data_IF_223521277389
#
_entry.id   IF_223521277389
#
_cell.length_a   1.000
_cell.length_b   1.000
_cell.length_c   1.000
_cell.angle_alpha   90.00
_cell.angle_beta   90.00
_cell.angle_gamma   90.00
#
_symmetry.space_group_name_H-M   'P 1'
#
loop_
_entity.id
_entity.type
_entity.pdbx_description
1 polymer ?
#
# COMPACT_ATOMS: atom_id res chain seq x y z
N UNK A 1 -19.80 -0.55 -9.10
CA UNK A 1 -20.24 0.91 -8.55
C UNK A 1 -20.24 2.11 -9.49
N UNK A 2 -21.31 2.86 -9.95
CA UNK A 2 -21.25 3.74 -10.88
C UNK A 2 -20.68 5.38 -10.48
N UNK A 3 -18.99 5.33 -10.40
CA UNK A 3 -18.49 6.76 -10.10
C UNK A 3 -18.80 8.25 -11.40
N UNK A 4 -19.79 9.04 -10.54
CA UNK A 4 -19.66 10.59 -11.16
C UNK A 4 -19.00 11.25 -10.85
N UNK A 5 -18.31 11.61 -11.87
CA UNK A 5 -16.99 12.56 -11.87
C UNK A 5 -17.77 13.83 -12.29
N UNK A 6 -17.38 15.18 -11.98
CA UNK A 6 -17.10 16.61 -12.76
C UNK A 6 -15.92 16.60 -13.10
N UNK A 7 -16.32 16.68 -14.77
CA UNK A 7 -15.56 17.36 -15.54
C UNK A 7 -15.61 18.75 -16.17
N UNK A 8 -15.78 19.47 -15.74
CA UNK A 8 -16.36 21.26 -15.90
C UNK A 8 -17.74 21.11 -15.29
N UNK A 9 -18.73 21.56 -16.40
CA UNK A 9 -19.86 21.22 -16.47
C UNK A 9 -21.21 19.98 -16.52
N UNK A 10 -19.99 19.49 -16.86
CA UNK A 10 -20.77 17.80 -17.26
C UNK A 10 -20.87 17.30 -16.50
N UNK A 11 -21.07 15.92 -15.72
CA UNK A 11 -21.15 14.83 -15.26
C UNK A 11 -21.65 13.77 -15.65
N UNK A 12 -19.79 13.30 -15.94
CA UNK A 12 -19.60 11.73 -16.62
C UNK A 12 -19.35 10.92 -15.73
N UNK A 13 -20.38 9.32 -16.10
CA UNK A 13 -20.38 8.25 -15.19
C UNK A 13 -19.57 7.05 -16.10
N UNK A 14 -18.51 6.62 -15.99
CA UNK A 14 -18.18 5.42 -16.72
C UNK A 14 -19.16 4.18 -16.11
N UNK A 15 -19.21 3.97 -17.42
CA UNK A 15 -19.97 2.77 -17.59
C UNK A 15 -19.45 1.33 -16.98
N UNK A 16 -20.06 -0.14 -16.16
CA UNK A 16 -19.22 -0.58 -15.59
C UNK A 16 -18.97 -1.59 -16.69
N UNK A 17 -17.58 -0.94 -17.21
CA UNK A 17 -16.75 -2.08 -18.28
C UNK A 17 -15.75 -2.41 -17.49
N UNK A 18 -15.11 -3.42 -17.61
CA UNK A 18 -13.96 -3.99 -17.11
C UNK A 18 -13.05 -2.83 -17.21
N UNK A 19 -12.17 -2.49 -16.19
CA UNK A 19 -10.88 -2.41 -16.48
C UNK A 19 -9.90 -1.90 -18.00
N UNK A 20 -9.77 -0.92 -18.94
CA UNK A 20 -9.57 -0.56 -19.42
C UNK A 20 -7.97 -0.63 -19.21
N UNK A 21 -7.33 -1.43 -18.05
CA UNK A 21 -5.84 -1.75 -17.66
C UNK A 21 -6.06 -3.01 -17.56
N UNK A 22 -5.56 -3.67 -18.61
CA UNK A 22 -5.28 -5.33 -18.79
C UNK A 22 -4.23 -5.50 -17.51
N UNK A 23 -3.58 -4.88 -16.75
CA UNK A 23 -2.43 -5.01 -16.00
C UNK A 23 -3.21 -4.63 -14.35
N UNK A 24 -4.42 -3.96 -14.45
CA UNK A 24 -4.77 -3.71 -12.69
C UNK A 24 -5.90 -4.51 -12.33
N UNK A 25 -6.17 -5.41 -11.80
CA UNK A 25 -7.07 -6.47 -11.57
C UNK A 25 -7.91 -5.77 -10.52
N UNK A 26 -9.49 -4.99 -10.60
CA UNK A 26 -10.29 -4.58 -10.32
C UNK A 26 -10.73 -5.68 -9.02
N UNK A 27 -10.89 -6.91 -8.99
CA UNK A 27 -10.70 -8.07 -8.33
C UNK A 27 -10.26 -8.11 -7.34
N UNK A 28 -8.76 -7.51 -7.17
CA UNK A 28 -7.92 -7.49 -6.14
C UNK A 28 -7.77 -5.94 -5.12
N UNK A 29 -8.61 -4.73 -5.36
CA UNK A 29 -8.70 -3.41 -4.68
C UNK A 29 -9.75 -3.75 -3.95
N UNK A 30 -10.10 -3.93 -2.63
CA UNK A 30 -11.37 -4.53 -2.42
C UNK A 30 -11.58 -2.74 -1.21
N UNK A 31 -10.61 -1.90 -0.92
CA UNK A 31 -10.65 -0.65 -0.13
C UNK A 31 -11.10 0.47 -1.20
N UNK A 32 -11.85 1.53 -0.53
CA UNK A 32 -12.31 2.51 -1.00
C UNK A 32 -11.29 3.44 -1.79
N UNK A 33 -9.99 3.53 -1.35
CA UNK A 33 -9.11 4.41 -1.80
C UNK A 33 -8.08 3.71 -3.10
N UNK A 34 -8.42 2.41 -2.82
CA UNK A 34 -7.65 1.88 -3.95
C UNK A 34 -8.88 1.83 -5.26
N UNK A 35 -10.20 1.79 -5.18
CA UNK A 35 -11.08 2.13 -6.43
C UNK A 35 -11.18 3.66 -7.07
N UNK A 36 -11.07 4.41 -6.02
CA UNK A 36 -10.57 5.99 -6.18
C UNK A 36 -9.37 6.00 -7.20
N UNK A 37 -8.54 5.56 -7.01
CA UNK A 37 -7.14 5.44 -7.91
C UNK A 37 -7.61 5.14 -9.51
N UNK A 38 -7.94 3.98 -9.07
CA UNK A 38 -8.22 2.92 -10.31
C UNK A 38 -9.26 3.72 -11.41
N UNK A 39 -10.36 4.63 -10.52
CA UNK A 39 -11.25 5.35 -11.62
C UNK A 39 -10.05 6.84 -12.01
N UNK A 40 -9.31 7.07 -11.17
CA UNK A 40 -8.82 8.56 -11.50
C UNK A 40 -7.75 8.06 -12.94
N UNK A 41 -6.77 6.64 -12.59
CA UNK A 41 -6.71 6.23 -13.84
C UNK A 41 -7.63 6.32 -14.92
N UNK A 42 -8.25 5.63 -14.97
CA UNK A 42 -9.39 5.32 -16.07
C UNK A 42 -9.22 6.68 -16.81
N UNK A 43 -9.96 7.72 -16.23
CA UNK A 43 -10.02 9.30 -16.63
C UNK A 43 -8.87 9.68 -17.16
N UNK A 44 -7.85 9.84 -16.47
CA UNK A 44 -6.31 9.79 -17.22
C UNK A 44 -6.71 9.24 -18.60
N UNK A 45 -6.29 7.86 -19.07
CA UNK A 45 -6.08 7.12 -20.02
C UNK A 45 -7.76 7.61 -21.18
N UNK A 46 -8.27 7.94 -20.41
CA UNK A 46 -9.61 8.85 -21.44
C UNK A 46 -9.16 10.15 -21.90
N UNK A 47 -7.71 10.32 -21.42
CA UNK A 47 -7.62 11.84 -22.12
C UNK A 47 -7.41 12.89 -20.93
N UNK A 48 -7.90 12.89 -20.09
CA UNK A 48 -8.03 13.97 -19.05
C UNK A 48 -6.37 14.30 -18.59
N UNK A 49 -6.01 15.78 -18.76
CA UNK A 49 -4.88 16.21 -18.81
C UNK A 49 -4.62 16.16 -17.30
N UNK A 50 -5.12 16.77 -16.18
CA UNK A 50 -5.49 16.89 -15.05
C UNK A 50 -6.62 16.26 -14.14
N UNK A 51 -6.25 15.43 -12.60
CA UNK A 51 -6.77 15.01 -12.01
C UNK A 51 -6.76 15.86 -10.55
N UNK A 52 -8.28 16.06 -9.42
CA UNK A 52 -7.92 16.58 -8.52
C UNK A 52 -8.78 15.05 -7.91
N UNK A 53 -8.20 14.77 -6.87
CA UNK A 53 -9.14 13.56 -6.32
C UNK A 53 -8.99 14.47 -4.94
N UNK A 54 -10.43 14.60 -4.25
CA UNK A 54 -11.15 15.05 -3.05
C UNK A 54 -10.92 13.80 -1.68
N UNK A 55 -10.32 13.81 -1.05
CA UNK A 55 -10.41 13.02 -0.04
C UNK A 55 -9.76 13.51 1.50
N UNK A 56 -10.21 13.22 2.70
CA UNK A 56 -9.14 13.35 3.77
C UNK A 56 -8.43 11.81 4.14
N UNK A 57 -8.47 11.31 3.34
CA UNK A 57 -7.88 9.76 4.20
C UNK A 57 -6.27 10.01 3.37
N UNK A 58 -5.28 9.91 4.26
CA UNK A 58 -4.11 9.58 4.67
C UNK A 58 -3.83 8.19 3.24
N UNK A 59 -4.42 7.43 3.59
CA UNK A 59 -4.06 6.00 2.54
C UNK A 59 -4.43 6.59 1.14
N UNK A 60 -5.95 7.48 0.75
CA UNK A 60 -4.97 8.26 -0.70
C UNK A 60 -4.55 8.92 -0.65
N UNK A 61 -3.87 9.94 -0.11
CA UNK A 61 -2.59 10.49 -0.47
C UNK A 61 -1.62 9.24 -0.76
N UNK A 62 -1.28 8.33 0.18
CA UNK A 62 -0.21 7.44 -0.29
C UNK A 62 0.09 6.31 -1.44
N UNK A 63 -1.33 6.16 -1.93
CA UNK A 63 -1.76 5.52 -2.72
C UNK A 63 -1.66 6.55 -4.43
N UNK A 64 -2.16 7.80 -4.13
CA UNK A 64 -1.95 8.87 -5.29
C UNK A 64 -0.49 9.38 -5.85
N UNK A 65 0.34 9.24 -4.60
CA UNK A 65 1.87 9.01 -5.09
C UNK A 65 2.02 8.41 -5.30
N UNK A 66 1.85 6.90 -4.67
CA UNK A 66 2.98 5.63 -5.53
C UNK A 66 2.32 5.30 -6.86
N UNK A 67 1.09 5.84 -7.31
CA UNK A 67 0.85 5.38 -8.04
C UNK A 67 1.02 6.17 -9.71
N UNK A 68 1.81 7.69 -9.29
CA UNK A 68 2.05 8.99 -9.94
C UNK A 68 2.94 8.35 -11.22
N UNK A 69 3.61 7.66 -11.32
CA UNK A 69 4.07 7.52 -12.31
C UNK A 69 3.27 6.19 -13.77
N UNK A 70 2.14 5.54 -13.61
CA UNK A 70 1.19 4.84 -13.73
C UNK A 70 0.14 6.09 -14.41
N UNK A 71 0.53 7.07 -14.06
CA UNK A 71 -0.70 8.30 -14.68
C UNK A 71 -0.12 8.87 -15.49
N UNK A 72 0.88 8.57 -16.57
CA UNK A 72 1.19 8.90 -17.79
C UNK A 72 2.14 10.30 -16.87
N UNK A 73 3.00 10.29 -16.22
CA UNK A 73 3.00 11.55 -15.17
C UNK A 73 1.92 12.84 -15.36
N UNK A 74 1.11 12.77 -15.52
CA UNK A 74 0.14 13.53 -15.61
C UNK A 74 0.03 14.22 -14.32
N UNK A 75 -0.94 15.54 -14.39
CA UNK A 75 -0.84 16.62 -12.84
C UNK A 75 -2.20 15.73 -12.52
N UNK A 76 -1.55 15.19 -11.30
CA UNK A 76 -2.57 14.89 -10.30
C UNK A 76 -2.24 15.36 -9.18
N UNK A 77 -3.60 15.73 -7.95
CA UNK A 77 -3.69 16.47 -6.98
C UNK A 77 -4.40 15.98 -6.20
N UNK A 78 -4.43 15.63 -4.56
CA UNK A 78 -5.27 15.57 -3.77
C UNK A 78 -5.85 17.44 -2.95
N UNK A 79 -6.97 17.36 -3.24
CA UNK A 79 -7.56 18.04 -2.13
C UNK A 79 -8.11 17.32 -0.97
N UNK A 80 -6.41 17.62 0.17
CA UNK A 80 -6.81 17.35 1.10
C UNK A 80 -7.37 17.55 2.46
N UNK A 81 -7.70 16.91 4.12
CA UNK A 81 -8.22 17.59 4.92
C UNK A 81 -9.52 17.89 5.00
N UNK A 82 -9.81 18.58 5.94
CA UNK A 82 -11.46 18.96 6.63
C UNK A 82 -11.56 20.74 6.82
N UNK A 83 -12.58 21.32 6.47
CA UNK A 83 -13.06 22.22 6.41
C UNK A 83 -12.38 23.75 6.66
N UNK A 84 -11.46 24.26 6.79
CA UNK A 84 -10.95 25.09 6.79
C UNK A 84 -8.99 25.06 6.77
N UNK A 85 -9.05 23.92 6.80
CA UNK A 85 -7.43 23.00 6.47
C UNK A 85 -7.19 22.27 5.37
N UNK A 86 -8.41 22.21 4.45
CA UNK A 86 -8.53 21.73 3.05
C UNK A 86 -6.95 22.67 2.08
N UNK A 87 -6.34 21.68 1.57
CA UNK A 87 -5.56 22.50 0.70
C UNK A 87 -4.98 21.55 -0.61
N UNK A 88 -4.83 21.79 -1.33
CA UNK A 88 -4.30 20.72 -2.58
C UNK A 88 -2.96 20.21 -2.48
N UNK A 89 -2.33 19.13 -2.74
CA UNK A 89 -1.47 18.03 -2.16
C UNK A 89 -0.93 18.12 -3.69
N UNK A 90 0.30 18.30 -4.42
CA UNK A 90 0.41 17.68 -5.43
C UNK A 90 1.45 16.56 -5.49
N UNK A 91 0.63 15.09 -5.85
CA UNK A 91 0.89 13.81 -5.59
C UNK A 91 2.46 13.84 -6.59
N UNK A 92 2.32 14.64 -7.73
CA UNK A 92 3.42 14.62 -8.60
C UNK A 92 4.73 15.16 -7.88
N UNK A 93 4.91 16.25 -7.21
CA UNK A 93 5.71 17.19 -6.65
C UNK A 93 6.31 16.44 -5.54
N UNK A 94 5.78 15.53 -5.08
CA UNK A 94 6.06 14.07 -3.07
C UNK A 94 6.54 12.80 -4.51
N UNK A 95 5.92 12.70 -5.15
CA UNK A 95 6.77 11.58 -5.91
C UNK A 95 7.73 12.13 -6.58
N UNK A 96 7.93 12.73 -6.98
CA UNK A 96 9.60 13.37 -7.95
C UNK A 96 10.27 13.23 -6.75
N UNK A 97 10.17 14.16 -5.68
CA UNK A 97 11.10 14.25 -4.63
C UNK A 97 11.20 13.01 -4.15
N UNK A 98 10.82 11.71 -3.90
CA UNK A 98 10.73 10.48 -3.28
C UNK A 98 11.16 9.73 -4.36
N UNK A 99 11.21 10.12 -5.66
CA UNK A 99 12.47 9.25 -7.18
C UNK A 99 11.17 7.97 -6.63
N UNK A 100 11.00 7.27 -7.79
CA UNK A 100 10.43 6.24 -8.60
C UNK A 100 10.48 5.24 -7.95
N UNK A 101 11.54 4.64 -7.38
CA UNK A 101 11.45 3.08 -6.78
C UNK A 101 10.94 3.55 -5.59
N UNK A 102 11.11 4.27 -4.63
CA UNK A 102 10.65 4.68 -3.39
C UNK A 102 9.19 5.39 -3.32
N UNK A 103 8.29 6.05 -4.72
CA UNK A 103 7.26 6.34 -4.48
C UNK A 103 6.49 5.03 -4.87
N UNK A 104 6.71 4.22 -6.05
CA UNK A 104 5.94 3.13 -5.93
C UNK A 104 6.34 2.05 -5.14
N UNK A 105 7.42 1.97 -4.43
CA UNK A 105 7.47 1.24 -3.40
C UNK A 105 6.44 1.50 -2.18
N UNK A 106 6.27 2.38 -2.10
CA UNK A 106 4.59 2.86 -1.20
C UNK A 106 3.81 2.68 -1.36
N UNK A 107 3.52 1.24 -1.89
CA UNK A 107 2.33 0.73 -2.39
C UNK A 107 2.58 -0.33 -1.13
N UNK A 108 3.59 -1.26 -1.44
CA UNK A 108 3.59 -2.01 -0.55
C UNK A 108 3.88 -2.05 0.82
N UNK A 109 4.49 -0.96 1.35
CA UNK A 109 4.91 -0.63 2.32
C UNK A 109 3.19 -0.12 3.24
N UNK A 110 2.31 0.63 2.51
CA UNK A 110 1.35 0.92 3.25
C UNK A 110 0.22 -0.37 3.31
N UNK A 111 0.51 -1.29 2.23
CA UNK A 111 -0.46 -2.82 2.91
C UNK A 111 0.76 -3.30 3.97
N UNK A 112 1.82 -3.26 3.85
CA UNK A 112 2.89 -4.24 5.10
C UNK A 112 2.85 -3.65 6.68
N UNK A 113 2.29 -2.21 6.46
CA UNK A 113 2.44 -1.57 7.40
C UNK A 113 1.35 -1.26 8.47
N UNK A 114 -0.18 -1.61 7.66
CA UNK A 114 -1.26 -1.33 8.11
C UNK A 114 -2.07 -0.27 7.17
N UNK A 115 -2.82 -0.69 6.05
CA UNK A 115 -4.13 -0.05 5.32
C UNK A 115 -5.43 -0.53 6.33
N UNK A 116 -6.61 -0.35 5.71
CA UNK A 116 -7.34 -0.18 6.55
C UNK A 116 -8.33 -1.86 6.45
N UNK A 117 -7.66 -2.62 5.38
CA UNK A 117 -7.86 -3.90 5.06
C UNK A 117 -7.20 -5.33 5.71
N UNK A 118 -5.89 -4.73 6.26
CA UNK A 118 -5.06 -5.36 6.80
C UNK A 118 -4.73 -5.39 8.63
N UNK A 119 -4.34 -6.36 9.12
CA UNK A 119 -3.21 -6.47 10.11
C UNK A 119 -2.29 -4.96 10.30
N UNK A 120 -2.02 -4.55 12.02
CA UNK A 120 -1.10 -3.67 11.75
C UNK A 120 -0.62 -4.36 12.88
N UNK A 121 1.57 -3.98 12.76
CA UNK A 121 2.31 -3.97 13.51
C UNK A 121 2.19 -3.99 14.86
N UNK A 122 2.08 -4.67 15.76
CA UNK A 122 1.77 -4.76 17.37
C UNK A 122 3.07 -3.76 18.14
N UNK A 123 1.75 -2.63 18.43
CA UNK A 123 2.80 -1.89 19.34
C UNK A 123 3.87 -0.77 18.65
N UNK A 124 3.50 -1.13 16.92
CA UNK A 124 4.39 -0.47 16.23
C UNK A 124 3.79 0.50 15.11
N UNK A 125 3.69 1.87 15.06
CA UNK A 125 2.86 2.48 14.27
C UNK A 125 3.44 3.22 12.85
N UNK A 126 2.81 4.02 11.73
CA UNK A 126 3.72 4.45 10.57
C UNK A 126 4.95 5.02 11.13
N UNK A 127 4.61 5.73 12.18
CA UNK A 127 6.14 6.82 12.25
C UNK A 127 7.57 5.24 12.72
N UNK A 128 7.64 4.38 13.13
CA UNK A 128 8.16 3.61 13.74
C UNK A 128 8.57 2.57 12.01
N UNK A 129 7.82 2.18 11.33
CA UNK A 129 8.03 2.22 9.93
C UNK A 129 8.83 2.65 8.94
N UNK A 130 8.05 4.31 8.89
CA UNK A 130 9.15 5.20 8.34
C UNK A 130 10.43 5.46 8.45
N UNK A 131 10.48 5.36 10.46
CA UNK A 131 11.96 5.26 10.26
C UNK A 131 12.78 4.15 10.08
N UNK A 132 12.16 3.25 10.13
CA UNK A 132 13.18 2.11 10.10
C UNK A 132 13.44 1.59 8.01
N UNK A 133 12.24 2.54 7.49
CA UNK A 133 12.58 2.05 6.07
C UNK A 133 13.68 2.98 5.39
N UNK A 134 14.67 1.69 5.13
CA UNK A 134 16.58 2.45 4.48
C UNK A 134 16.23 2.09 2.90
N UNK A 135 17.18 2.67 2.02
CA UNK A 135 17.30 2.27 0.82
C UNK A 135 17.26 0.80 0.57
N UNK A 136 17.73 -0.18 1.62
CA UNK A 136 17.86 -1.48 0.80
C UNK A 136 16.77 -1.91 0.93
N UNK A 137 15.59 -1.60 1.89
CA UNK A 137 14.47 -2.04 1.13
C UNK A 137 13.58 -2.02 0.01
N UNK A 138 14.22 -0.68 -0.42
CA UNK A 138 13.22 0.32 -1.66
C UNK A 138 13.45 -1.05 -2.83
N UNK A 139 14.39 -1.45 -3.05
CA UNK A 139 14.10 -3.16 -4.09
C UNK A 139 13.26 -4.25 -4.19
N UNK A 140 13.07 -4.41 -2.80
CA UNK A 140 11.97 -5.66 -2.36
C UNK A 140 10.51 -5.18 -2.26
N UNK A 141 10.71 -3.71 -1.88
CA UNK A 141 9.24 -3.51 -1.84
C UNK A 141 8.97 -2.83 -3.33
N UNK A 142 9.48 -2.18 -3.94
CA UNK A 142 9.29 -1.95 -5.19
C UNK A 142 8.65 -3.10 -6.04
N UNK A 143 9.61 -4.65 -6.07
CA UNK A 143 9.31 -5.68 -7.03
C UNK A 143 7.78 -5.86 -6.08
N UNK A 144 7.36 -6.40 -5.02
CA UNK A 144 6.11 -6.64 -4.11
C UNK A 144 4.97 -5.22 -4.18
N UNK A 145 5.26 -4.17 -5.00
CA UNK A 145 4.78 -3.43 -5.27
C UNK A 145 4.19 -3.52 -6.71
N UNK A 146 4.53 -4.42 -7.39
CA UNK A 146 4.05 -5.40 -9.05
C UNK A 146 2.96 -6.39 -8.71
N UNK A 147 2.34 -7.16 -9.55
CA UNK A 147 1.69 -8.14 -9.50
C UNK A 147 3.02 -8.72 -9.15
N UNK A 148 2.60 -9.45 -8.48
CA UNK A 148 3.25 -10.79 -7.86
C UNK A 148 3.25 -12.04 -8.78
N UNK A 149 4.75 -12.77 -8.78
CA UNK A 149 4.87 -14.77 -8.99
C UNK A 149 5.31 -15.08 -8.02
N UNK A 150 4.87 -16.29 -7.46
CA UNK A 150 4.94 -16.94 -6.76
C UNK A 150 5.75 -18.20 -7.29
N UNK A 151 6.70 -18.54 -6.35
CA UNK A 151 7.01 -18.01 -5.15
C UNK A 151 7.66 -16.77 -5.07
N UNK A 152 8.23 -16.36 -4.35
CA UNK A 152 9.27 -14.96 -3.81
C UNK A 152 10.40 -16.01 -3.91
N UNK A 153 11.64 -15.11 -4.06
CA UNK A 153 12.82 -15.30 -3.62
C UNK A 153 13.40 -15.06 -2.59
N UNK A 154 13.92 -16.06 -1.79
CA UNK A 154 14.75 -15.54 -0.56
C UNK A 154 15.22 -14.01 -0.14
N UNK A 155 15.63 -13.30 -1.29
CA UNK A 155 16.26 -12.60 -1.35
C UNK A 155 15.34 -11.41 -1.01
N UNK A 156 14.01 -11.47 -1.84
CA UNK A 156 12.91 -10.28 -1.49
C UNK A 156 12.49 -10.84 -0.03
N UNK A 157 12.28 -11.81 0.23
CA UNK A 157 11.86 -11.90 1.48
C UNK A 157 12.77 -11.56 3.00
N UNK A 158 14.31 -11.79 2.10
CA UNK A 158 15.17 -11.49 3.44
C UNK A 158 15.10 -10.00 3.53
N UNK A 159 15.17 -8.96 2.46
CA UNK A 159 14.66 -7.30 2.71
C UNK A 159 13.32 -7.17 3.57
N UNK A 160 12.22 -7.79 3.23
CA UNK A 160 11.19 -7.58 4.45
C UNK A 160 11.37 -8.12 5.68
N UNK A 161 11.92 -9.70 5.81
CA UNK A 161 12.26 -9.41 7.12
C UNK A 161 13.37 -8.68 8.08
N UNK A 162 14.41 -7.88 7.30
CA UNK A 162 15.40 -7.31 8.25
C UNK A 162 14.45 -5.72 7.96
N UNK A 163 13.60 -5.41 7.26
CA UNK A 163 12.83 -4.35 7.61
C UNK A 163 11.73 -4.62 8.94
N UNK A 164 11.36 -5.45 9.00
CA UNK A 164 10.36 -5.99 9.80
C UNK A 164 11.37 -5.91 11.58
N UNK A 165 12.63 -6.66 11.55
CA UNK A 165 13.49 -6.79 12.27
C UNK A 165 13.67 -4.92 12.87
N UNK A 166 14.16 -4.09 11.91
CA UNK A 166 14.32 -2.87 12.57
C UNK A 166 13.65 -2.14 13.12
N UNK A 167 12.26 -2.34 12.23
CA UNK A 167 10.60 -2.04 13.36
C UNK A 167 10.70 -2.33 14.58
N UNK A 168 11.30 -3.30 14.83
CA UNK A 168 10.89 -3.90 16.04
C UNK A 168 12.39 -3.36 17.06
N UNK A 169 13.53 -2.88 16.79
CA UNK A 169 14.62 -2.77 17.42
C UNK A 169 15.05 -4.06 17.92
N UNK A 170 15.02 -5.08 17.39
CA UNK A 170 15.60 -6.30 18.05
C UNK A 170 16.75 -6.62 17.51
N UNK A 171 17.84 -6.47 18.23
CA UNK A 171 19.49 -6.34 18.16
C UNK A 171 19.91 -8.09 17.84
N UNK A 172 18.83 -9.70 18.18
CA UNK A 172 18.89 -10.23 17.99
C UNK A 172 18.58 -11.44 16.76
N UNK A 173 19.50 -12.11 15.74
CA UNK A 173 18.67 -12.44 14.71
C UNK A 173 17.81 -13.72 14.31
N UNK A 174 16.77 -13.53 15.56
CA UNK A 174 16.01 -14.83 16.00
C UNK A 174 14.52 -14.35 15.30
N UNK A 175 14.42 -12.88 14.88
CA UNK A 175 13.20 -12.78 14.35
C UNK A 175 13.37 -13.37 12.88
N UNK A 176 12.30 -14.64 12.12
CA UNK A 176 12.16 -14.81 11.16
C UNK A 176 10.76 -14.44 10.51
N UNK A 177 10.67 -13.71 9.53
CA UNK A 177 9.00 -13.69 9.21
C UNK A 177 9.05 -14.91 8.68
N UNK A 178 8.68 -16.01 9.21
CA UNK A 178 8.28 -17.31 8.86
C UNK A 178 7.25 -17.34 7.70
N UNK A 179 6.27 -16.46 7.38
CA UNK A 179 4.92 -16.29 7.07
C UNK A 179 4.30 -15.11 6.79
N UNK A 180 5.13 -14.79 5.16
CA UNK A 180 4.12 -13.91 4.39
C UNK A 180 3.01 -14.53 3.72
N UNK A 181 1.84 -14.93 4.23
CA UNK A 181 1.02 -15.50 3.23
C UNK A 181 0.43 -14.75 2.71
N UNK A 182 0.91 -14.13 1.19
CA UNK A 182 0.05 -13.86 -0.10
C UNK A 182 -1.49 -14.60 -0.40
N UNK A 183 -1.73 -13.85 -0.05
CA UNK A 183 -3.22 -14.92 -0.73
C UNK A 183 -3.51 -14.69 -1.95
N UNK A 184 -4.49 -15.35 -2.59
CA UNK A 184 -4.55 -15.63 -4.32
C UNK A 184 -5.79 -14.56 -4.52
N UNK A 185 -6.50 -13.97 -3.48
CA UNK A 185 -7.30 -12.56 -3.39
C UNK A 185 -6.42 -11.27 -3.75
N UNK A 186 -5.24 -11.42 -3.58
CA UNK A 186 -4.64 -10.05 -3.74
C UNK A 186 -4.18 -9.48 -2.26
N UNK A 187 -4.69 -9.56 -1.47
CA UNK A 187 -4.03 -9.46 0.21
C UNK A 187 -3.30 -9.87 0.71
N UNK A 188 -2.26 -8.89 1.18
CA UNK A 188 -1.78 -9.26 1.94
C UNK A 188 -1.83 -9.80 3.87
N UNK A 189 -1.84 -10.58 3.60
CA UNK A 189 -1.98 -11.59 5.26
C UNK A 189 -0.75 -11.50 5.72
N UNK A 190 -0.11 -10.23 6.65
CA UNK A 190 0.67 -10.60 7.42
C UNK A 190 0.24 -11.12 8.99
N UNK A 191 0.78 -12.54 9.14
CA UNK A 191 0.74 -12.69 10.38
C UNK A 191 2.11 -12.73 11.17
N UNK A 192 2.25 -11.96 11.97
CA UNK A 192 3.20 -11.86 13.10
C UNK A 192 3.55 -13.37 13.37
N UNK A 193 4.77 -14.02 13.45
CA UNK A 193 5.21 -15.23 14.22
C UNK A 193 6.43 -15.24 14.29
N UNK A 194 6.45 -14.89 15.86
CA UNK A 194 7.87 -14.84 16.48
C UNK A 194 8.42 -16.36 16.66
N UNK A 195 8.88 -16.76 16.07
CA UNK A 195 8.96 -18.54 16.68
C UNK A 195 10.80 -18.20 17.32
N UNK A 196 10.95 -18.92 18.53
CA UNK A 196 12.20 -19.20 19.12
C UNK A 196 13.05 -20.16 18.11
N UNK A 197 14.35 -19.45 17.76
CA UNK A 197 15.12 -20.70 17.04
C UNK A 197 15.19 -21.80 17.64
N UNK A 198 14.95 -22.98 16.57
CA UNK A 198 14.98 -24.31 16.67
C UNK A 198 16.44 -24.89 17.76
N UNK A 199 15.91 -24.85 18.75
CA UNK A 199 16.66 -25.54 19.78
C UNK A 199 15.49 -26.65 20.28
N UNK A 200 15.39 -27.43 19.89
CA UNK A 200 14.55 -28.50 21.19
C UNK A 200 13.23 -28.38 22.27
N UNK A 201 12.51 -27.20 22.03
CA UNK A 201 11.46 -27.70 23.58
C UNK A 201 10.20 -26.97 22.90
N UNK A 202 8.81 -28.19 22.25
CA UNK A 202 7.80 -27.11 22.57
C UNK A 202 7.08 -26.75 23.81
N UNK A 203 7.00 -25.66 23.92
CA UNK A 203 5.64 -25.41 24.92
C UNK A 203 4.23 -25.15 24.75
N UNK A 204 3.25 -26.06 25.36
CA UNK A 204 2.02 -25.88 25.32
C UNK A 204 1.76 -24.75 25.85
N UNK A 205 0.50 -23.57 24.80
CA UNK A 205 0.04 -22.65 25.38
C UNK A 205 -0.22 -21.57 25.24
N UNK A 206 0.05 -21.40 23.57
CA UNK A 206 -0.56 -20.31 23.09
C UNK A 206 -1.88 -20.22 22.05
N UNK A 207 -2.53 -19.41 22.26
CA UNK A 207 -3.67 -19.18 21.92
C UNK A 207 -3.86 -17.88 21.37
N UNK A 208 -4.20 -17.83 19.66
CA UNK A 208 -3.94 -17.11 19.08
C UNK A 208 -4.92 -15.66 18.70
N UNK A 209 -3.74 -14.82 18.73
CA UNK A 209 -5.28 -13.23 19.37
C UNK A 209 -5.67 -13.08 18.47
N UNK A 210 -6.78 -12.91 18.62
CA UNK A 210 -8.27 -11.98 17.72
C UNK A 210 -8.51 -10.84 17.79
N UNK A 211 -8.33 -10.51 16.42
CA UNK A 211 -9.33 -9.16 16.24
C UNK A 211 -9.37 -8.42 17.36
N UNK A 212 -9.25 -7.65 18.11
CA UNK A 212 -10.14 -6.65 18.51
C UNK A 212 -10.75 -5.58 17.79
N UNK A 213 -11.82 -5.98 17.51
CA UNK A 213 -12.63 -4.55 16.91
C UNK A 213 -12.91 -3.27 17.88
N UNK A 214 -11.86 -2.34 17.76
CA UNK A 214 -12.95 -1.23 18.70
C UNK A 214 -13.42 -0.25 17.14
N UNK A 215 -15.03 -0.59 17.80
CA UNK A 215 -16.39 0.17 16.96
C UNK A 215 -15.70 2.06 18.16
#
# INVERSE_FOLDING_TARGET
MHIVTNIGSAVESSMPLGSVLPDIPSEGLEGADGQLILHAMDIVYSGAPRIVIRSSDTGVLVLANSFFYEFHRKGLWVLFGNGRARRYVKAHDVASVLGESKAVALRFFHCLTGCDTVSHFSTRGKRNAVSAWTKEDYESFFLLSHPISLPLSDDVLCGVEKFVIRMYGVKDQRIHVRHLELSSTGHFLFQERFDKAHSSCRLPGWTGMRKSSRR
#
